data_IF_773427940070
#
_entry.id   IF_773427940070
#
_cell.length_a   1.000
_cell.length_b   1.000
_cell.length_c   1.000
_cell.angle_alpha   90.00
_cell.angle_beta   90.00
_cell.angle_gamma   90.00
#
_symmetry.space_group_name_H-M   'P 1'
#
loop_
_entity.id
_entity.type
_entity.pdbx_description
1 polymer ?
#
# COMPACT_ATOMS: atom_id res chain seq x y z
N UNK A 1 -5.38 -6.65 -22.27
CA UNK A 1 -4.08 -6.52 -20.99
C UNK A 1 -5.10 -6.21 -19.83
N UNK A 2 -4.43 -7.41 -18.96
CA UNK A 2 -6.14 -8.37 -17.92
C UNK A 2 -5.60 -6.75 -17.19
N UNK A 3 -6.96 -6.14 -16.38
CA UNK A 3 -7.33 -4.97 -15.74
C UNK A 3 -6.65 -5.39 -14.13
N UNK A 4 -6.59 -6.30 -13.81
CA UNK A 4 -5.94 -6.71 -12.33
C UNK A 4 -3.95 -6.27 -12.56
N UNK A 5 -3.79 -6.78 -13.75
CA UNK A 5 -2.37 -6.30 -14.24
C UNK A 5 -2.27 -5.16 -13.97
N UNK A 6 -3.24 -3.82 -14.64
CA UNK A 6 -2.96 -2.90 -14.50
C UNK A 6 -3.25 -2.05 -13.44
N UNK A 7 -3.92 -2.42 -12.28
CA UNK A 7 -4.24 -2.27 -11.11
C UNK A 7 -2.86 -2.31 -10.47
N UNK A 8 -1.91 -3.28 -10.28
CA UNK A 8 -1.04 -3.86 -9.76
C UNK A 8 0.51 -2.93 -10.07
N UNK A 9 0.30 -2.73 -11.53
CA UNK A 9 1.44 -1.75 -11.68
C UNK A 9 1.31 -0.50 -11.14
N UNK A 10 -0.18 0.29 -11.47
CA UNK A 10 -0.44 1.64 -10.93
C UNK A 10 -0.42 1.51 -9.43
N UNK A 11 -0.71 0.45 -8.53
CA UNK A 11 -0.43 0.34 -6.96
C UNK A 11 1.46 0.16 -6.61
N UNK A 12 1.67 -0.26 -7.70
CA UNK A 12 3.28 -0.68 -7.30
C UNK A 12 4.11 0.79 -7.58
N UNK A 13 3.36 1.86 -8.57
CA UNK A 13 3.69 3.01 -8.91
C UNK A 13 3.05 4.14 -7.55
N UNK A 14 2.64 3.52 -7.28
CA UNK A 14 2.42 4.35 -5.71
C UNK A 14 3.12 4.31 -4.89
N UNK A 15 3.28 2.80 -4.44
CA UNK A 15 4.36 2.81 -3.57
C UNK A 15 5.48 3.06 -3.41
N UNK A 16 5.81 3.13 -4.84
CA UNK A 16 7.61 3.38 -5.10
C UNK A 16 7.79 5.10 -5.24
N UNK A 17 6.66 5.84 -5.56
CA UNK A 17 6.49 7.14 -5.50
C UNK A 17 6.70 7.88 -3.73
N UNK A 18 5.95 6.70 -3.15
CA UNK A 18 5.89 7.51 -1.45
C UNK A 18 6.75 6.80 -1.15
N UNK A 19 7.72 5.74 -1.41
CA UNK A 19 8.93 5.24 -0.65
C UNK A 19 9.92 6.69 -1.26
N UNK A 20 9.99 6.83 -2.23
CA UNK A 20 11.01 8.04 -2.67
C UNK A 20 10.74 9.03 -2.41
N UNK A 21 9.45 9.60 -2.01
CA UNK A 21 8.80 11.24 -1.45
C UNK A 21 9.35 10.88 0.09
N UNK A 22 9.65 10.05 0.70
CA UNK A 22 10.67 9.85 1.70
C UNK A 22 11.95 9.98 1.73
N UNK A 23 12.26 9.04 0.66
CA UNK A 23 13.90 9.07 0.83
C UNK A 23 14.91 10.65 0.36
N UNK A 24 13.68 11.35 -0.35
CA UNK A 24 14.02 12.66 -0.96
C UNK A 24 13.54 13.43 -0.36
N UNK A 25 12.89 13.18 1.16
CA UNK A 25 12.72 14.34 1.76
C UNK A 25 11.15 15.60 1.03
N UNK A 26 10.53 14.70 0.48
CA UNK A 26 9.54 16.18 -0.51
C UNK A 26 9.01 16.83 0.39
N UNK A 27 8.66 17.86 0.21
CA UNK A 27 7.77 19.16 1.53
C UNK A 27 6.59 18.61 1.42
N UNK A 28 5.96 18.60 2.15
CA UNK A 28 4.15 18.08 3.14
C UNK A 28 3.32 18.35 2.64
N UNK A 29 3.06 19.41 1.81
CA UNK A 29 1.24 18.65 0.59
C UNK A 29 1.64 17.83 -0.35
N UNK A 30 2.34 17.69 -0.47
CA UNK A 30 2.81 16.58 -1.88
C UNK A 30 2.98 14.80 -1.28
N UNK A 31 4.10 14.80 -0.16
CA UNK A 31 3.90 13.98 1.06
C UNK A 31 2.88 13.39 1.27
N UNK A 32 1.83 14.34 1.89
CA UNK A 32 0.51 14.09 2.61
C UNK A 32 -0.24 13.24 1.67
N UNK A 33 -0.49 13.84 0.35
CA UNK A 33 -1.23 13.65 -0.53
C UNK A 33 -0.52 12.09 -0.88
N UNK A 34 0.55 12.03 -1.32
CA UNK A 34 0.92 10.38 -1.65
C UNK A 34 0.78 9.71 -0.42
N UNK A 35 0.99 9.31 0.77
CA UNK A 35 0.73 9.10 2.29
C UNK A 35 -0.61 8.26 2.02
N UNK A 36 -1.36 9.74 1.80
CA UNK A 36 -2.88 9.17 2.16
C UNK A 36 -3.44 8.06 1.15
N UNK A 37 -3.05 8.48 -0.18
CA UNK A 37 -3.43 7.27 -1.44
C UNK A 37 -2.82 5.58 -0.88
N UNK A 38 -1.54 6.06 -0.38
CA UNK A 38 -0.84 4.93 0.02
C UNK A 38 -1.79 4.32 0.54
N UNK A 39 -1.70 4.82 1.84
CA UNK A 39 -2.59 4.12 3.20
C UNK A 39 -4.05 3.98 2.96
N UNK A 40 -4.83 4.36 1.99
CA UNK A 40 -5.85 4.47 1.89
C UNK A 40 -5.79 2.80 0.95
N UNK A 41 -5.10 2.32 -0.03
CA UNK A 41 -5.10 1.68 -1.50
C UNK A 41 -4.32 0.49 -1.36
N UNK A 42 -2.57 0.68 -1.31
CA UNK A 42 -1.69 0.13 -1.75
C UNK A 42 -1.74 -1.40 -1.03
N UNK A 43 -2.22 -1.18 0.91
CA UNK A 43 -1.69 -2.68 1.57
C UNK A 43 -2.88 -3.53 1.14
N UNK A 44 -4.07 -2.52 1.31
CA UNK A 44 -5.13 -4.16 1.34
C UNK A 44 -4.95 -4.16 0.26
N UNK A 45 -5.25 -3.53 -0.99
CA UNK A 45 -4.78 -4.54 -2.44
C UNK A 45 -3.81 -5.14 -2.88
N UNK A 46 -2.80 -5.38 -2.09
CA UNK A 46 -1.61 -6.40 -2.15
C UNK A 46 -2.19 -7.47 -1.59
N UNK A 47 -2.85 -7.47 -0.66
CA UNK A 47 -3.69 -8.93 -0.06
C UNK A 47 -5.11 -9.25 -0.61
N UNK A 48 -5.87 -8.81 -1.11
CA UNK A 48 -7.21 -8.28 -1.43
C UNK A 48 -6.63 -9.37 -2.81
N UNK A 49 -5.63 -9.16 -3.47
CA UNK A 49 -5.61 -10.17 -5.12
C UNK A 49 -5.86 -11.85 -4.66
N UNK A 50 -5.31 -11.80 -3.50
CA UNK A 50 -5.15 -13.20 -3.05
C UNK A 50 -6.75 -14.03 -2.81
N UNK A 51 -7.88 -12.83 -2.59
CA UNK A 51 -8.83 -12.98 -2.45
C UNK A 51 -10.08 -13.42 -3.94
N UNK A 52 -10.37 -15.24 -4.17
CA UNK A 52 -11.15 -15.02 -5.21
C UNK A 52 -12.97 -16.00 -4.72
N UNK A 53 -13.73 -15.39 -5.42
CA UNK A 53 -14.06 -14.74 -6.55
C UNK A 53 -15.28 -13.32 -5.27
N UNK A 54 -14.79 -12.08 -5.66
CA UNK A 54 -15.84 -11.22 -5.39
C UNK A 54 -16.51 -9.90 -6.18
N UNK A 55 -17.33 -9.51 -5.82
CA UNK A 55 -17.85 -8.15 -7.24
C UNK A 55 -16.45 -7.36 -7.03
N UNK A 56 -16.10 -6.51 -8.08
CA UNK A 56 -15.10 -5.64 -7.71
C UNK A 56 -15.32 -4.29 -6.45
N UNK A 57 -16.52 -4.29 -7.08
CA UNK A 57 -17.03 -3.20 -5.64
C UNK A 57 -16.44 -3.94 -4.31
N UNK A 58 -16.98 -4.72 -4.02
CA UNK A 58 -16.23 -5.37 -2.79
C UNK A 58 -14.78 -5.50 -2.55
N UNK A 59 -14.36 -5.90 -3.33
CA UNK A 59 -12.67 -6.00 -3.35
C UNK A 59 -11.89 -4.89 -2.93
N UNK A 60 -12.55 -3.39 -4.06
CA UNK A 60 -11.92 -2.05 -3.43
C UNK A 60 -12.70 -1.84 -2.00
N UNK A 61 -13.69 -2.26 -1.18
CA UNK A 61 -13.59 -1.54 0.42
C UNK A 61 -13.52 -2.46 0.82
N UNK A 62 -12.90 -3.86 0.66
CA UNK A 62 -12.24 -4.32 1.83
C UNK A 62 -10.63 -4.07 1.63
N UNK A 63 -10.50 -3.49 0.37
CA UNK A 63 -8.67 -3.11 0.10
C UNK A 63 -9.01 -1.84 0.69
N UNK A 64 -9.91 -0.94 1.15
CA UNK A 64 -9.51 0.34 2.00
C UNK A 64 -9.48 -0.32 3.40
N UNK A 65 -10.78 -0.71 4.08
CA UNK A 65 -10.90 -1.31 5.41
C UNK A 65 -9.31 -2.24 5.46
N UNK A 66 -8.98 -3.08 4.70
CA UNK A 66 -7.63 -3.58 5.39
C UNK A 66 -6.67 -2.53 5.44
N UNK A 67 -6.43 -1.77 4.56
CA UNK A 67 -5.20 -1.04 4.18
C UNK A 67 -5.60 -0.02 5.61
N UNK A 68 -6.61 0.73 5.94
CA UNK A 68 -6.84 1.47 7.60
C UNK A 68 -6.63 0.68 8.30
N UNK A 69 -6.87 -0.63 8.66
CA UNK A 69 -6.85 -1.43 9.61
C UNK A 69 -5.45 -1.32 9.67
N UNK A 70 -4.79 -1.60 9.12
CA UNK A 70 -2.89 -2.36 9.31
C UNK A 70 -2.48 -0.91 9.47
N UNK A 71 -3.03 0.25 9.34
CA UNK A 71 -2.44 1.56 9.31
C UNK A 71 -2.31 2.34 10.46
N UNK A 72 -3.43 1.63 11.36
CA UNK A 72 -3.61 1.69 12.58
C UNK A 72 -3.19 1.20 13.49
N UNK A 73 -3.14 -0.35 12.95
CA UNK A 73 -2.84 -1.09 14.05
C UNK A 73 -0.57 -1.32 13.98
N UNK A 74 0.00 -0.48 12.72
CA UNK A 74 1.09 -0.08 13.03
C UNK A 74 1.41 1.09 13.82
N UNK A 75 0.48 2.32 13.52
CA UNK A 75 0.99 3.36 14.43
C UNK A 75 0.44 3.02 15.87
N UNK A 76 -0.80 2.72 16.05
CA UNK A 76 -0.72 1.44 17.80
C UNK A 76 0.84 0.96 18.17
N UNK A 77 0.96 -0.12 17.45
CA UNK A 77 2.21 -0.16 17.78
C UNK A 77 3.64 0.37 17.87
N UNK A 78 4.11 1.00 16.94
CA UNK A 78 4.63 2.54 16.93
C UNK A 78 4.47 3.37 18.52
N UNK A 79 3.18 3.67 18.71
CA UNK A 79 3.12 4.11 19.99
C UNK A 79 3.36 3.06 21.50
N UNK A 80 2.75 2.15 21.34
CA UNK A 80 2.97 1.30 22.29
C UNK A 80 4.65 0.94 22.22
N UNK A 81 5.62 0.45 21.76
CA UNK A 81 7.42 0.36 21.34
C UNK A 81 7.78 1.57 22.34
N UNK A 82 7.12 2.59 21.81
CA UNK A 82 7.67 4.05 22.56
C UNK A 82 8.76 4.46 21.30
N UNK A 83 8.21 3.85 19.47
CA UNK A 83 9.04 4.05 18.44
C UNK A 83 8.33 4.78 17.77
N UNK A 84 8.32 6.35 18.00
CA UNK A 84 7.43 6.84 17.34
C UNK A 84 8.10 7.83 15.47
N UNK A 85 8.41 7.09 14.55
CA UNK A 85 9.13 7.29 13.60
C UNK A 85 8.34 7.06 12.36
N UNK A 86 7.19 7.97 11.96
CA UNK A 86 5.95 7.62 10.98
C UNK A 86 6.95 7.77 9.87
N UNK A 87 7.85 8.29 9.31
CA UNK A 87 8.70 8.32 8.05
C UNK A 87 9.09 6.64 7.95
N UNK A 88 9.65 6.19 8.37
CA UNK A 88 10.51 4.95 8.86
C UNK A 88 9.56 3.78 8.61
N UNK A 89 8.63 4.14 9.41
CA UNK A 89 6.94 3.03 8.88
C UNK A 89 6.44 2.97 7.98
N UNK A 90 6.31 4.18 7.18
CA UNK A 90 5.80 4.32 5.85
C UNK A 90 6.82 3.69 4.65
N UNK A 91 8.07 3.64 4.96
CA UNK A 91 8.92 3.07 4.00
C UNK A 91 8.88 1.66 4.06
N UNK A 92 8.89 1.01 5.05
CA UNK A 92 9.03 -0.41 5.58
C UNK A 92 7.45 -0.94 4.86
N UNK A 93 6.66 -0.27 5.17
CA UNK A 93 5.40 -0.42 4.75
C UNK A 93 4.68 -0.45 2.87
N UNK A 94 5.70 0.04 3.06
CA UNK A 94 5.60 0.41 1.05
C UNK A 94 6.58 -0.57 0.60
N UNK A 95 7.61 -0.80 1.32
CA UNK A 95 8.70 -1.63 1.07
C UNK A 95 7.58 -2.95 1.03
N UNK A 96 7.29 -3.66 2.00
CA UNK A 96 6.69 -4.89 2.04
C UNK A 96 5.47 -4.67 1.46
N UNK A 97 4.69 -4.02 1.19
CA UNK A 97 3.59 -3.60 0.00
C UNK A 97 4.22 -4.32 -1.32
N UNK A 98 5.07 -3.62 -1.83
CA UNK A 98 5.88 -4.22 -2.91
C UNK A 98 6.12 -5.59 -3.72
N UNK A 99 6.46 -6.45 -2.23
CA UNK A 99 6.67 -7.66 -2.40
C UNK A 99 5.34 -8.81 -2.99
N UNK A 100 4.27 -8.13 -2.39
CA UNK A 100 3.08 -8.74 -3.13
C UNK A 100 2.74 -8.73 -4.19
N UNK A 101 2.43 -7.45 -4.07
CA UNK A 101 2.37 -6.57 -5.68
C UNK A 101 3.20 -6.84 -6.72
N UNK A 102 4.53 -7.62 -6.69
CA UNK A 102 5.72 -7.67 -7.30
C UNK A 102 5.23 -8.89 -8.17
N UNK A 103 5.39 -10.26 -7.06
CA UNK A 103 4.27 -11.07 -7.01
C UNK A 103 2.91 -11.48 -7.66
N UNK A 104 2.42 -10.61 -7.40
CA UNK A 104 0.99 -10.57 -8.83
C UNK A 104 1.37 -10.22 -10.10
N UNK A 105 2.59 -9.31 -10.24
CA UNK A 105 2.70 -8.49 -11.74
C UNK A 105 3.13 -9.85 -12.47
N UNK A 106 3.56 -10.53 -11.92
CA UNK A 106 4.84 -12.17 -12.29
C UNK A 106 3.31 -12.99 -12.85
N UNK A 107 2.52 -13.20 -11.56
CA UNK A 107 1.89 -14.73 -11.86
C UNK A 107 0.99 -13.99 -12.50
N UNK A 108 0.53 -12.94 -13.19
CA UNK A 108 -0.45 -12.29 -14.35
C UNK A 108 0.50 -12.60 -15.97
N UNK A 109 1.18 -12.91 -15.91
CA UNK A 109 2.37 -13.54 -17.72
C UNK A 109 1.92 -14.83 -17.73
N UNK A 110 1.49 -15.70 -16.75
CA UNK A 110 0.74 -17.18 -17.25
C UNK A 110 -0.60 -17.41 -17.54
#
# INVERSE_FOLDING_TARGET
>A
MNTLRRTACVLMAVAACTALSVLIGVPGQWRLALTVLFALTVPGWAIAAYVRPWRQSYVWTVAVAVSLALSILLSQAMLSLGYWHPERALLVFALASMIPLGHHIVRGVR
#
